data_IF_884384163482
#
_entry.id   IF_884384163482
#
_cell.length_a   1.000
_cell.length_b   1.000
_cell.length_c   1.000
_cell.angle_alpha   90.00
_cell.angle_beta   90.00
_cell.angle_gamma   90.00
#
_symmetry.space_group_name_H-M   'P 1'
#
loop_
_entity.id
_entity.type
_entity.pdbx_description
1 polymer ?
#
# COMPACT_ATOMS: atom_id res chain seq x y z
N UNK A 1 -49.30 -58.75 30.57
CA UNK A 1 -48.22 -58.59 32.16
C UNK A 1 -47.53 -57.50 32.13
N UNK A 2 -47.49 -56.49 32.40
CA UNK A 2 -46.74 -55.96 33.52
C UNK A 2 -45.33 -55.35 33.70
N UNK A 3 -45.30 -54.42 33.65
CA UNK A 3 -45.25 -52.97 33.75
C UNK A 3 -44.52 -52.34 32.76
N UNK A 4 -44.46 -50.67 32.77
CA UNK A 4 -44.27 -49.60 33.82
C UNK A 4 -43.04 -49.21 34.25
N UNK A 5 -42.70 -47.68 34.52
CA UNK A 5 -41.83 -46.96 34.90
C UNK A 5 -40.81 -46.58 34.05
N UNK A 6 -40.21 -45.07 33.91
CA UNK A 6 -41.24 -44.23 34.66
C UNK A 6 -39.44 -43.21 34.09
N UNK A 7 -39.95 -41.68 33.66
CA UNK A 7 -39.14 -40.56 33.81
C UNK A 7 -38.02 -40.26 34.75
N UNK A 8 -36.77 -40.19 34.43
CA UNK A 8 -35.60 -39.90 35.02
C UNK A 8 -34.72 -39.13 34.33
N UNK A 9 -34.54 -38.02 34.64
CA UNK A 9 -33.82 -36.48 33.86
C UNK A 9 -32.45 -37.06 33.71
N UNK A 10 -31.80 -37.40 32.99
CA UNK A 10 -30.28 -36.61 32.74
C UNK A 10 -29.81 -35.18 32.60
N UNK A 11 -28.86 -35.63 33.54
CA UNK A 11 -28.55 -33.69 34.13
C UNK A 11 -28.15 -33.34 32.86
N UNK A 12 -27.72 -31.77 33.62
CA UNK A 12 -27.07 -31.06 32.69
C UNK A 12 -25.40 -30.86 32.79
N UNK A 13 -24.59 -31.62 32.06
CA UNK A 13 -23.10 -31.18 31.73
C UNK A 13 -23.21 -29.95 30.98
N UNK A 14 -23.08 -29.04 31.92
CA UNK A 14 -21.57 -27.82 31.70
C UNK A 14 -20.43 -28.55 31.07
N UNK A 15 -20.39 -28.26 30.14
CA UNK A 15 -18.75 -28.15 29.64
C UNK A 15 -17.95 -26.99 30.68
N UNK A 16 -17.62 -26.83 31.47
CA UNK A 16 -16.40 -26.00 31.38
C UNK A 16 -15.91 -25.54 30.37
N UNK A 17 -16.07 -23.96 30.49
CA UNK A 17 -15.33 -23.46 29.74
C UNK A 17 -13.42 -23.34 30.52
N UNK A 18 -12.68 -23.14 29.22
CA UNK A 18 -11.16 -23.41 29.84
C UNK A 18 -11.02 -21.96 30.68
N UNK A 19 -10.82 -21.98 31.78
CA UNK A 19 -10.35 -20.86 32.74
C UNK A 19 -8.82 -20.56 32.20
N UNK A 20 -9.76 -18.79 31.18
CA UNK A 20 -8.48 -17.91 31.02
C UNK A 20 -7.35 -18.02 31.93
N UNK A 21 -5.91 -19.03 31.83
CA UNK A 21 -4.61 -18.89 32.70
C UNK A 21 -4.70 -17.49 32.83
N UNK A 22 -4.13 -16.20 33.63
CA UNK A 22 -4.15 -15.24 33.79
C UNK A 22 -2.42 -15.55 33.52
N UNK A 23 -1.63 -14.72 32.10
CA UNK A 23 0.00 -14.98 31.46
C UNK A 23 0.33 -13.85 32.78
N UNK A 24 1.87 -14.94 32.74
CA UNK A 24 2.35 -14.85 34.13
C UNK A 24 2.90 -13.45 33.72
N UNK A 25 3.52 -12.54 34.88
CA UNK A 25 4.62 -11.34 35.25
C UNK A 25 5.28 -11.83 33.71
N UNK A 26 6.30 -12.01 33.69
CA UNK A 26 7.56 -12.96 32.82
C UNK A 26 7.31 -12.81 31.44
N UNK A 27 5.74 -13.58 30.75
CA UNK A 27 5.12 -13.28 29.62
C UNK A 27 4.55 -12.06 29.02
N UNK A 28 3.89 -11.28 30.39
CA UNK A 28 4.17 -9.56 29.92
C UNK A 28 5.27 -8.83 29.91
N UNK A 29 5.98 -9.37 30.09
CA UNK A 29 7.51 -8.47 29.71
C UNK A 29 8.12 -9.09 28.43
N UNK A 30 7.75 -10.40 28.03
CA UNK A 30 8.13 -10.44 27.21
C UNK A 30 7.09 -10.08 25.37
N UNK A 31 5.67 -10.06 26.07
CA UNK A 31 4.73 -8.94 25.38
C UNK A 31 5.26 -7.39 25.61
N UNK A 32 5.94 -7.47 25.67
CA UNK A 32 6.62 -5.37 25.18
C UNK A 32 6.55 -5.77 23.97
N UNK A 33 5.42 -5.55 23.11
CA UNK A 33 5.31 -5.35 22.25
C UNK A 33 6.64 -4.00 21.54
N UNK A 34 7.44 -4.90 20.58
CA UNK A 34 8.91 -4.22 19.49
C UNK A 34 7.67 -2.97 19.42
N UNK A 35 8.23 -1.65 19.52
CA UNK A 35 6.96 -0.61 18.61
C UNK A 35 7.43 -0.76 17.57
N UNK A 36 5.81 -0.48 17.27
CA UNK A 36 5.97 -0.77 15.59
C UNK A 36 6.50 0.61 15.04
N UNK A 37 7.43 0.40 14.06
CA UNK A 37 8.16 2.19 13.44
C UNK A 37 6.81 2.01 12.45
N UNK A 38 6.49 3.60 12.68
CA UNK A 38 5.48 4.44 11.53
C UNK A 38 6.29 4.35 10.10
N UNK A 39 6.01 4.18 9.47
CA UNK A 39 6.43 4.32 7.72
C UNK A 39 5.44 5.31 6.98
N UNK A 40 6.67 5.91 6.20
CA UNK A 40 6.11 7.25 5.45
C UNK A 40 6.11 6.93 4.43
N UNK A 41 5.01 7.21 3.17
CA UNK A 41 4.97 7.35 1.60
C UNK A 41 5.55 8.42 1.66
N UNK A 42 6.28 8.97 0.66
CA UNK A 42 6.77 10.88 0.18
C UNK A 42 5.77 10.71 -1.07
N UNK A 43 4.85 11.80 -1.47
CA UNK A 43 4.19 12.17 -2.14
C UNK A 43 4.79 13.46 -3.12
N UNK A 44 6.24 14.35 -2.64
CA UNK A 44 6.15 15.17 -3.02
C UNK A 44 6.40 15.69 -4.74
N UNK A 45 7.08 13.99 -5.51
CA UNK A 45 7.19 14.27 -6.67
C UNK A 45 6.02 14.12 -7.70
N UNK A 46 4.44 13.25 -7.01
CA UNK A 46 3.65 12.96 -7.47
C UNK A 46 1.94 13.53 -6.98
N UNK A 47 2.09 13.76 -6.14
CA UNK A 47 0.65 14.04 -5.40
C UNK A 47 0.80 15.93 -4.74
N UNK A 48 2.31 15.84 -4.00
CA UNK A 48 2.73 16.93 -3.60
C UNK A 48 2.47 18.35 -5.33
N UNK A 49 3.00 18.19 -5.95
CA UNK A 49 3.24 18.83 -7.16
C UNK A 49 2.34 19.34 -7.69
N UNK A 50 1.06 17.96 -8.37
CA UNK A 50 -0.25 17.93 -8.77
C UNK A 50 -1.10 19.02 -8.26
N UNK A 51 -1.12 18.89 -6.67
CA UNK A 51 -1.84 20.17 -5.83
C UNK A 51 -1.43 21.28 -5.94
N UNK A 52 -0.01 21.52 -5.81
CA UNK A 52 0.58 22.76 -5.84
C UNK A 52 1.18 23.60 -6.64
N UNK A 53 1.21 22.80 -7.63
CA UNK A 53 2.33 23.08 -8.81
C UNK A 53 1.69 22.81 -10.52
N UNK A 54 -0.04 22.22 -10.40
CA UNK A 54 -0.75 21.95 -11.28
C UNK A 54 0.10 20.28 -11.84
N UNK A 55 1.43 19.61 -11.50
CA UNK A 55 1.81 18.59 -11.81
C UNK A 55 3.02 19.41 -12.59
N UNK A 56 3.30 20.24 -12.56
CA UNK A 56 4.54 20.77 -13.92
C UNK A 56 5.76 21.14 -13.29
N UNK A 57 6.02 20.27 -12.21
CA UNK A 57 7.50 19.59 -11.66
C UNK A 57 8.36 18.80 -12.66
N UNK A 58 9.58 19.03 -13.64
CA UNK A 58 10.27 18.58 -14.69
C UNK A 58 10.94 17.34 -14.17
N UNK A 59 11.38 16.48 -15.64
CA UNK A 59 12.09 15.51 -14.94
C UNK A 59 13.64 15.94 -14.14
N UNK A 60 14.58 17.01 -15.24
CA UNK A 60 15.65 18.02 -14.73
C UNK A 60 15.52 18.64 -13.48
N UNK A 61 14.13 18.95 -12.78
CA UNK A 61 14.66 19.93 -11.27
C UNK A 61 13.67 18.29 -10.47
N UNK A 62 13.66 17.40 -10.71
CA UNK A 62 13.29 16.22 -9.35
C UNK A 62 14.28 15.13 -9.60
N UNK A 63 15.24 14.60 -10.75
CA UNK A 63 16.24 13.68 -10.80
C UNK A 63 17.48 14.01 -9.98
N UNK A 64 17.81 15.36 -10.06
CA UNK A 64 18.40 15.59 -9.36
C UNK A 64 18.99 15.89 -7.68
N UNK A 65 17.85 15.64 -7.24
CA UNK A 65 17.69 15.39 -5.77
C UNK A 65 17.05 13.94 -5.17
N UNK A 66 16.77 13.42 -6.51
CA UNK A 66 15.98 12.18 -6.16
C UNK A 66 17.22 11.15 -4.88
N UNK A 67 18.14 11.17 -5.41
CA UNK A 67 19.04 10.03 -4.27
C UNK A 67 19.32 10.84 -2.93
N UNK A 68 18.85 12.39 -2.70
CA UNK A 68 18.64 12.26 -1.62
C UNK A 68 17.83 12.11 -1.04
N UNK A 69 16.93 11.64 -1.91
CA UNK A 69 15.33 11.45 -0.82
C UNK A 69 15.72 9.81 -0.97
N UNK A 70 16.03 8.79 -2.11
CA UNK A 70 16.39 7.49 -1.47
C UNK A 70 16.79 7.19 -0.24
N UNK A 71 18.03 7.87 -0.02
CA UNK A 71 18.54 7.85 1.19
C UNK A 71 18.02 8.14 2.84
N UNK A 72 16.80 8.94 2.43
CA UNK A 72 15.89 8.74 3.78
C UNK A 72 15.58 7.58 4.17
N UNK A 73 14.97 6.66 3.28
CA UNK A 73 14.21 5.44 3.47
C UNK A 73 12.84 5.10 4.02
N UNK A 74 12.31 5.87 2.96
CA UNK A 74 10.62 6.10 2.92
C UNK A 74 9.90 4.56 2.68
N UNK A 75 9.15 4.13 2.84
CA UNK A 75 8.30 2.87 2.88
C UNK A 75 8.10 2.85 1.28
N UNK A 76 8.19 4.15 0.08
CA UNK A 76 7.77 4.14 -0.89
C UNK A 76 7.64 5.70 -1.20
N UNK A 77 8.35 6.15 -2.47
CA UNK A 77 7.87 7.61 -2.76
C UNK A 77 6.89 7.17 -4.39
N UNK A 78 5.84 7.72 -4.01
CA UNK A 78 5.00 8.12 -5.42
C UNK A 78 4.96 9.31 -5.86
N UNK A 79 5.87 8.37 -7.28
CA UNK A 79 5.82 9.55 -8.46
C UNK A 79 5.47 9.38 -9.60
N UNK A 80 4.62 8.36 -9.74
CA UNK A 80 4.04 7.95 -11.19
C UNK A 80 2.00 7.98 -11.08
N UNK A 81 1.48 8.00 -12.20
CA UNK A 81 0.36 8.40 -12.60
C UNK A 81 -0.71 9.19 -12.39
N UNK A 82 -1.75 9.33 -11.92
CA UNK A 82 -2.87 10.38 -11.64
C UNK A 82 -2.76 11.53 -12.74
N UNK A 83 -2.52 12.28 -12.65
CA UNK A 83 -2.78 13.57 -13.53
C UNK A 83 -1.24 13.88 -14.18
N UNK A 84 -0.45 13.15 -13.37
CA UNK A 84 1.12 13.75 -13.99
C UNK A 84 1.66 13.27 -15.15
N UNK A 85 0.73 11.92 -15.23
CA UNK A 85 0.98 11.23 -16.77
C UNK A 85 0.93 12.45 -17.91
N UNK A 86 -0.72 12.92 -17.81
CA UNK A 86 -1.30 13.50 -18.82
C UNK A 86 -0.51 14.99 -18.74
N UNK A 87 0.03 15.64 -17.95
CA UNK A 87 1.17 16.85 -17.76
C UNK A 87 2.66 16.56 -18.08
N UNK A 88 3.15 15.68 -18.27
CA UNK A 88 4.21 14.87 -19.00
C UNK A 88 4.15 14.85 -20.05
N UNK A 89 3.01 14.14 -20.73
CA UNK A 89 2.69 14.63 -22.28
C UNK A 89 2.36 16.13 -22.60
N UNK A 90 1.97 16.81 -21.89
CA UNK A 90 1.49 17.81 -22.26
C UNK A 90 2.63 18.87 -22.39
N UNK A 91 3.48 18.45 -21.51
CA UNK A 91 5.12 19.64 -21.62
C UNK A 91 6.02 18.65 -22.53
N UNK A 92 5.61 17.83 -22.95
CA UNK A 92 6.74 17.29 -24.45
C UNK A 92 8.15 16.08 -23.48
N UNK A 93 7.26 15.72 -22.34
CA UNK A 93 8.27 14.68 -21.76
C UNK A 93 7.63 13.08 -21.82
N UNK A 94 8.67 12.33 -21.80
CA UNK A 94 8.09 10.96 -21.61
C UNK A 94 7.84 10.29 -20.50
N UNK A 95 6.81 10.04 -20.03
CA UNK A 95 6.66 9.33 -18.75
C UNK A 95 7.15 8.31 -18.35
N UNK A 96 7.92 7.33 -19.31
CA UNK A 96 8.22 6.15 -19.01
C UNK A 96 9.60 6.49 -19.01
N UNK A 97 10.67 7.50 -19.79
CA UNK A 97 12.01 8.24 -19.27
C UNK A 97 12.57 8.49 -18.19
N UNK A 98 11.28 9.29 -17.64
CA UNK A 98 11.20 10.03 -16.76
C UNK A 98 11.13 8.87 -15.36
N UNK A 99 10.47 7.77 -15.42
CA UNK A 99 10.51 6.47 -14.76
C UNK A 99 12.00 5.79 -14.73
N UNK A 100 12.38 5.63 -15.38
CA UNK A 100 13.59 5.15 -15.82
C UNK A 100 14.77 5.61 -15.03
N UNK A 101 14.89 7.01 -15.51
CA UNK A 101 15.93 8.31 -14.34
C UNK A 101 15.81 8.12 -13.26
N UNK A 102 14.20 8.01 -12.57
CA UNK A 102 14.15 8.13 -11.25
C UNK A 102 14.20 6.88 -10.63
N UNK A 103 14.16 5.69 -11.01
CA UNK A 103 14.42 4.33 -11.16
C UNK A 103 16.07 4.42 -10.75
N UNK A 104 16.72 4.81 -11.91
CA UNK A 104 18.50 4.62 -11.71
C UNK A 104 18.87 5.66 -10.42
N UNK A 105 18.19 6.68 -10.28
CA UNK A 105 18.74 7.56 -9.09
C UNK A 105 18.48 6.92 -7.62
N UNK A 106 17.08 6.02 -7.28
CA UNK A 106 16.43 6.34 -6.64
C UNK A 106 16.28 4.24 -6.58
N UNK A 107 17.99 3.50 -6.15
CA UNK A 107 17.52 2.31 -6.11
C UNK A 107 16.82 1.49 -4.86
N UNK A 108 17.21 2.22 -3.67
CA UNK A 108 16.78 1.66 -2.35
C UNK A 108 15.87 2.14 -2.19
N UNK A 109 14.73 3.20 -2.36
CA UNK A 109 13.01 2.92 -2.19
C UNK A 109 12.02 2.48 -3.60
N UNK A 110 11.44 1.95 -3.18
CA UNK A 110 10.29 1.46 -4.09
C UNK A 110 9.69 2.76 -4.92
N UNK A 111 9.42 2.64 -5.94
CA UNK A 111 8.54 3.80 -6.91
C UNK A 111 7.01 3.20 -6.91
N UNK A 112 6.11 4.41 -6.17
CA UNK A 112 4.87 3.89 -6.43
C UNK A 112 3.93 4.44 -7.30
N UNK A 113 2.85 4.15 -7.67
CA UNK A 113 1.68 5.21 -9.10
C UNK A 113 0.88 4.75 -8.32
N UNK A 114 -0.03 5.73 -8.92
CA UNK A 114 -1.66 5.85 -8.41
C UNK A 114 -2.49 5.29 -9.77
N UNK A 115 -3.15 4.70 -9.65
CA UNK A 115 -3.61 4.16 -11.22
C UNK A 115 -5.12 3.45 -10.66
N UNK A 116 -6.04 4.35 -11.51
CA UNK A 116 -7.26 4.76 -11.48
C UNK A 116 -7.95 3.51 -12.38
N UNK A 117 -7.83 2.43 -11.39
CA UNK A 117 -8.59 0.59 -12.15
C UNK A 117 -8.64 0.51 -13.85
N UNK A 118 -9.83 0.52 -14.06
CA UNK A 118 -10.10 0.61 -15.82
C UNK A 118 -9.74 1.81 -16.19
N UNK A 119 -9.91 2.71 -15.60
CA UNK A 119 -9.35 4.14 -16.26
C UNK A 119 -7.82 4.44 -16.59
N UNK A 120 -6.74 3.89 -15.94
CA UNK A 120 -5.53 3.74 -15.99
C UNK A 120 -5.43 5.13 -15.06
N UNK A 121 -4.36 5.93 -16.35
CA UNK A 121 -4.14 7.60 -15.85
C UNK A 121 -4.83 8.29 -17.14
N UNK A 122 -5.87 7.76 -17.47
CA UNK A 122 -6.85 8.28 -18.56
C UNK A 122 -8.11 8.88 -17.79
N UNK A 123 -9.15 9.35 -18.18
CA UNK A 123 -10.28 10.10 -17.69
C UNK A 123 -11.43 9.21 -18.36
N UNK A 124 -11.40 8.32 -18.68
CA UNK A 124 -12.14 7.23 -19.89
C UNK A 124 -11.41 5.54 -19.65
N UNK A 125 -12.42 4.87 -20.07
CA UNK A 125 -12.11 3.36 -19.57
C UNK A 125 -11.22 2.74 -20.82
N UNK A 126 -10.80 1.87 -20.43
CA UNK A 126 -10.13 1.06 -21.55
C UNK A 126 -10.29 -0.41 -21.68
N UNK A 127 -10.23 -0.92 -22.10
CA UNK A 127 -11.11 -2.42 -22.94
C UNK A 127 -9.57 -3.34 -21.36
N UNK A 128 -10.10 -4.46 -21.04
CA UNK A 128 -9.11 -5.57 -20.20
C UNK A 128 -7.74 -5.33 -20.61
N UNK A 129 -7.50 -6.07 -21.98
CA UNK A 129 -5.78 -6.33 -22.72
C UNK A 129 -5.25 -4.88 -22.28
N UNK A 130 -5.75 -3.76 -22.75
CA UNK A 130 -5.53 -2.36 -22.63
C UNK A 130 -4.41 -2.02 -21.00
N UNK A 131 -5.32 -2.67 -20.34
CA UNK A 131 -5.36 -2.13 -18.62
C UNK A 131 -4.48 -3.37 -18.74
N UNK A 132 -4.46 -4.72 -18.90
CA UNK A 132 -3.02 -5.49 -18.82
C UNK A 132 -1.94 -5.31 -19.16
N UNK A 133 -2.02 -4.76 -20.61
CA UNK A 133 -1.01 -4.28 -21.33
C UNK A 133 -0.30 -3.06 -20.81
N UNK A 134 -0.87 -1.91 -19.82
CA UNK A 134 -0.45 -0.94 -19.24
C UNK A 134 0.23 -1.60 -17.88
N UNK A 135 -0.50 -2.15 -16.99
CA UNK A 135 -0.13 -2.93 -15.56
C UNK A 135 1.36 -3.46 -16.04
N UNK A 136 1.35 -4.20 -17.25
CA UNK A 136 2.83 -5.48 -16.93
C UNK A 136 3.90 -4.09 -17.62
N UNK A 137 3.68 -3.14 -18.67
CA UNK A 137 4.89 -2.42 -19.15
C UNK A 137 5.25 -1.67 -17.66
N UNK A 138 4.19 -0.95 -16.82
CA UNK A 138 4.52 0.15 -15.77
C UNK A 138 5.84 -1.11 -15.05
#
# INVERSE_FOLDING_TARGET
>A
MAGGADHRAAGSGRRATPRREALRAGDRIALAKKKARVRLVDTTFRDAQQSLLGGYLRTDEIVPIAAKMDSIGFASMEAFGGATFETQLLIHEDPWDFLRKLNKATPNTPIQALIRGQNLVAKRNFADDAVELFIKHA
#
